data_IF_503531423285
#
_entry.id   IF_503531423285
#
_cell.length_a   1.000
_cell.length_b   1.000
_cell.length_c   1.000
_cell.angle_alpha   90.00
_cell.angle_beta   90.00
_cell.angle_gamma   90.00
#
_symmetry.space_group_name_H-M   'P 1'
#
loop_
_entity.id
_entity.type
_entity.pdbx_description
1 polymer ?
#
# COMPACT_ATOMS: atom_id res chain seq x y z
N UNK A 1 -12.56 -9.12 3.62
CA UNK A 1 -10.76 -8.60 3.49
C UNK A 1 -10.28 -7.59 4.50
N UNK A 2 -9.46 -8.45 5.20
CA UNK A 2 -8.64 -7.50 6.08
C UNK A 2 -8.22 -5.74 5.82
N UNK A 3 -7.79 -4.77 6.07
CA UNK A 3 -7.50 -3.67 5.83
C UNK A 3 -5.86 -3.36 6.33
N UNK A 4 -4.93 -3.12 5.71
CA UNK A 4 -3.58 -2.70 5.76
C UNK A 4 -3.29 -1.14 5.55
N UNK A 5 -2.42 -0.17 6.09
CA UNK A 5 -1.58 0.66 5.55
C UNK A 5 -0.02 0.16 4.99
N UNK A 6 0.18 0.81 3.41
CA UNK A 6 1.36 0.96 3.19
C UNK A 6 2.00 1.54 3.00
N UNK A 7 3.24 2.25 4.05
CA UNK A 7 4.14 3.17 3.97
C UNK A 7 5.74 3.26 3.56
N UNK A 8 5.40 3.50 2.15
CA UNK A 8 6.79 2.91 1.67
C UNK A 8 7.43 5.01 1.27
N UNK A 9 9.04 4.48 1.28
CA UNK A 9 10.11 5.27 1.02
C UNK A 9 10.84 4.56 -0.30
N UNK A 10 10.80 5.65 -1.05
CA UNK A 10 12.49 5.04 -1.67
C UNK A 10 14.31 5.39 -0.81
N UNK A 11 15.09 4.93 -0.82
CA UNK A 11 16.20 5.24 -0.31
C UNK A 11 16.68 6.69 -0.92
N UNK A 12 16.48 7.01 -1.84
CA UNK A 12 17.07 8.20 -2.65
C UNK A 12 15.57 9.13 -3.35
N UNK A 13 15.28 9.81 -2.65
CA UNK A 13 14.34 10.65 -2.85
C UNK A 13 14.11 11.66 -4.76
N UNK A 14 15.60 11.34 -4.89
CA UNK A 14 16.26 12.13 -5.86
C UNK A 14 16.23 11.19 -6.97
N UNK A 15 15.79 9.52 -6.72
CA UNK A 15 16.23 8.50 -7.79
C UNK A 15 15.05 9.30 -8.89
N UNK A 16 16.20 9.18 -10.35
CA UNK A 16 15.18 9.64 -11.87
C UNK A 16 14.19 8.04 -11.66
N UNK A 17 15.23 7.15 -11.56
CA UNK A 17 14.23 5.98 -12.03
C UNK A 17 13.42 5.36 -11.26
N UNK A 18 13.21 5.79 -10.07
CA UNK A 18 11.81 5.54 -8.99
C UNK A 18 11.04 6.63 -9.83
N UNK A 19 11.16 7.87 -9.34
CA UNK A 19 10.25 8.44 -9.97
C UNK A 19 9.52 8.61 -11.40
N UNK A 20 9.89 8.32 -12.41
CA UNK A 20 10.03 7.61 -13.43
C UNK A 20 8.64 6.27 -13.63
N UNK A 21 9.38 5.49 -12.89
CA UNK A 21 8.66 4.21 -12.34
C UNK A 21 7.26 4.65 -11.54
N UNK A 22 7.30 5.28 -10.92
CA UNK A 22 6.02 6.14 -10.40
C UNK A 22 4.61 6.37 -11.21
N UNK A 23 5.39 7.62 -12.25
CA UNK A 23 4.67 8.06 -13.10
C UNK A 23 4.15 7.23 -14.23
N UNK A 24 4.93 6.12 -14.63
CA UNK A 24 4.46 5.53 -15.91
C UNK A 24 3.52 4.45 -15.37
N UNK A 25 3.18 3.94 -13.92
CA UNK A 25 2.69 3.38 -13.00
C UNK A 25 1.18 3.70 -13.33
N UNK A 26 1.10 5.20 -12.98
CA UNK A 26 0.08 6.12 -12.99
C UNK A 26 -0.42 6.05 -14.46
N UNK A 27 0.31 6.60 -14.98
CA UNK A 27 -0.16 7.00 -16.79
C UNK A 27 -0.29 5.55 -17.10
N UNK A 28 0.32 4.19 -16.79
CA UNK A 28 -0.21 2.74 -17.79
C UNK A 28 -1.71 2.70 -17.10
N UNK A 29 -2.14 2.99 -16.21
CA UNK A 29 -3.76 3.01 -15.86
C UNK A 29 -3.73 2.57 -14.14
N UNK A 30 -2.65 2.13 -13.66
CA UNK A 30 -2.18 1.84 -11.98
C UNK A 30 -2.57 0.47 -12.35
N UNK A 31 -1.88 -0.85 -12.75
CA UNK A 31 -2.56 -1.95 -13.25
C UNK A 31 -2.27 -2.98 -12.10
N UNK A 32 -1.48 -2.73 -11.55
CA UNK A 32 -1.51 -3.62 -10.06
C UNK A 32 -2.21 -3.35 -8.29
N UNK A 33 -3.22 -2.13 -9.22
CA UNK A 33 -3.97 -1.55 -7.99
C UNK A 33 -5.35 -2.57 -7.56
N UNK A 34 -5.47 -3.24 -8.70
CA UNK A 34 -6.75 -4.37 -8.02
C UNK A 34 -5.96 -5.40 -8.77
N UNK A 35 -6.51 -7.04 -8.01
CA UNK A 35 -6.31 -8.01 -8.32
C UNK A 35 -7.21 -9.09 -7.63
N UNK A 36 -7.13 -10.21 -7.55
CA UNK A 36 -7.98 -10.79 -6.52
C UNK A 36 -6.86 -11.19 -5.15
N UNK A 37 -7.92 -10.86 -4.22
CA UNK A 37 -7.84 -10.62 -3.10
C UNK A 37 -6.83 -9.28 -2.77
N UNK A 38 -6.82 -8.25 -3.29
CA UNK A 38 -6.30 -7.18 -3.06
C UNK A 38 -7.02 -6.10 -3.59
N UNK A 39 -6.99 -4.93 -3.04
CA UNK A 39 -7.07 -3.59 -3.62
C UNK A 39 -6.97 -2.11 -2.92
N UNK A 40 -6.60 -0.86 -3.94
CA UNK A 40 -6.02 -0.10 -3.33
C UNK A 40 -7.21 0.88 -2.86
N UNK A 41 -7.52 1.32 -2.01
CA UNK A 41 -8.91 2.52 -1.34
C UNK A 41 -8.45 3.90 -1.45
N UNK A 42 -7.05 3.88 -1.38
CA UNK A 42 -6.78 5.59 -1.24
C UNK A 42 -5.22 5.31 -1.42
N UNK A 43 -4.40 6.33 -2.25
CA UNK A 43 -3.18 6.93 -2.04
C UNK A 43 -2.77 8.18 -1.98
N UNK A 44 -1.83 8.36 -1.29
CA UNK A 44 -0.81 9.64 -1.35
C UNK A 44 0.03 10.08 -1.12
N UNK A 45 0.97 10.77 -2.19
CA UNK A 45 2.31 10.99 -2.95
C UNK A 45 3.03 11.98 -2.01
N UNK A 46 4.48 11.86 -1.40
CA UNK A 46 4.53 12.64 -0.74
C UNK A 46 6.25 13.00 -1.67
N UNK A 47 6.20 14.01 -2.22
CA UNK A 47 7.61 13.70 -3.34
C UNK A 47 8.63 14.29 -2.64
N UNK A 48 8.46 15.17 -1.65
CA UNK A 48 9.80 15.60 -0.96
C UNK A 48 10.05 14.37 -0.24
N UNK A 49 10.10 13.49 -0.09
CA UNK A 49 10.48 12.09 1.21
C UNK A 49 10.52 10.94 0.27
N UNK A 50 10.47 11.23 -1.00
CA UNK A 50 10.50 10.26 -2.12
C UNK A 50 9.49 8.69 -1.97
N UNK A 51 8.28 9.28 -1.16
CA UNK A 51 7.21 8.11 -0.88
C UNK A 51 5.77 8.44 -0.91
N UNK A 52 5.01 8.07 -0.07
CA UNK A 52 3.55 7.93 0.17
C UNK A 52 3.10 6.57 1.24
N UNK A 53 2.02 6.85 0.80
CA UNK A 53 0.85 5.89 2.00
C UNK A 53 -0.10 5.45 1.15
N UNK A 54 -0.52 3.95 1.23
CA UNK A 54 -1.42 3.45 1.02
C UNK A 54 -2.45 2.65 1.30
N UNK A 55 -3.90 3.03 1.46
CA UNK A 55 -4.94 2.52 2.35
C UNK A 55 -5.49 1.32 1.43
N UNK A 56 -5.25 -0.12 2.22
CA UNK A 56 -6.00 -1.11 1.20
C UNK A 56 -6.53 -2.18 1.67
N UNK A 57 -7.34 -2.73 1.22
CA UNK A 57 -8.21 -3.95 1.67
C UNK A 57 -7.35 -5.10 0.42
N UNK A 58 -7.22 -6.22 1.72
CA UNK A 58 -6.39 -8.01 1.04
C UNK A 58 -6.54 -8.92 2.01
N UNK A 59 -6.70 -9.64 1.51
CA UNK A 59 -7.44 -11.23 1.98
C UNK A 59 -5.72 -11.80 3.29
N UNK A 60 -4.63 -10.75 2.99
CA UNK A 60 -3.67 -11.63 3.81
C UNK A 60 -2.52 -10.88 3.28
N UNK A 61 -1.55 -10.99 4.20
CA UNK A 61 -0.03 -10.00 3.82
C UNK A 61 0.59 -10.25 3.06
N UNK A 62 0.38 -11.78 2.30
CA UNK A 62 1.47 -12.33 1.62
C UNK A 62 0.57 -11.55 -0.14
N UNK A 63 -1.01 -11.08 -0.02
CA UNK A 63 -1.71 -10.18 -1.06
C UNK A 63 -1.18 -8.51 -1.51
N UNK A 64 -0.87 -8.50 0.01
CA UNK A 64 -0.23 -6.95 -0.14
C UNK A 64 1.45 -7.06 -0.31
N UNK A 65 1.87 -8.00 -0.04
CA UNK A 65 3.42 -8.03 -0.61
C UNK A 65 3.68 -8.65 -2.25
N UNK A 66 2.64 -9.24 -2.83
CA UNK A 66 2.44 -8.82 -4.12
C UNK A 66 2.62 -7.66 -4.76
N UNK A 67 1.56 -6.54 -4.44
CA UNK A 67 1.78 -5.04 -4.64
C UNK A 67 3.38 -5.11 -4.71
N UNK A 68 3.89 -5.04 -3.56
CA UNK A 68 4.73 -4.02 -3.05
C UNK A 68 6.31 -4.76 -3.82
N UNK A 69 6.13 -6.26 -3.60
CA UNK A 69 7.86 -6.52 -4.08
C UNK A 69 8.04 -6.26 -5.20
N UNK A 70 7.75 -5.91 -6.66
CA UNK A 70 8.36 -5.31 -7.57
C UNK A 70 8.93 -3.89 -7.42
N UNK A 71 8.40 -3.32 -6.42
CA UNK A 71 8.76 -1.76 -5.79
C UNK A 71 10.03 -2.64 -4.78
N UNK A 72 9.89 -2.98 -3.90
CA UNK A 72 11.05 -3.46 -2.99
C UNK A 72 12.36 -4.31 -3.56
N UNK A 73 11.88 -4.87 -4.49
CA UNK A 73 13.18 -5.88 -4.98
C UNK A 73 13.38 -5.43 -6.45
N UNK A 74 13.01 -4.16 -7.10
CA UNK A 74 13.14 -3.64 -8.64
C UNK A 74 14.25 -2.36 -8.03
N UNK A 75 13.66 -1.50 -6.90
CA UNK A 75 13.59 -0.34 -6.74
C UNK A 75 14.37 0.28 -5.79
N UNK A 76 14.70 -1.07 -4.84
CA UNK A 76 14.98 -0.55 -3.41
C UNK A 76 14.05 0.07 -2.34
N UNK A 77 13.04 0.22 -2.62
CA UNK A 77 11.86 0.86 -1.87
C UNK A 77 11.50 0.05 -0.80
N UNK A 78 11.30 0.63 0.48
CA UNK A 78 10.99 -0.13 1.50
C UNK A 78 9.60 0.31 1.90
N UNK A 79 9.32 -0.68 2.35
CA UNK A 79 7.48 -0.69 2.72
C UNK A 79 7.30 -1.19 4.21
N UNK A 80 6.61 0.00 5.23
CA UNK A 80 6.21 -0.34 6.32
C UNK A 80 4.08 -0.61 6.54
N UNK A 81 4.37 -2.14 6.56
CA UNK A 81 2.96 -2.66 6.57
C UNK A 81 2.25 -2.53 7.77
N UNK A 82 1.11 -1.86 7.86
CA UNK A 82 0.72 -1.82 9.46
C UNK A 82 -0.73 -2.54 9.10
N UNK A 83 -1.55 -3.38 9.93
CA UNK A 83 -2.90 -3.87 9.90
C UNK A 83 -3.69 -2.98 10.38
N UNK A 84 -4.78 -2.76 10.11
CA UNK A 84 -5.62 -2.07 11.03
C UNK A 84 -7.65 -2.64 10.67
N UNK A 85 -8.36 -1.87 11.10
CA UNK A 85 -9.15 -2.36 10.90
C UNK A 85 -10.53 -1.00 10.53
N UNK A 86 -11.42 -1.52 9.73
CA UNK A 86 -12.53 -0.40 9.20
C UNK A 86 -13.48 0.06 10.51
N UNK A 87 -14.34 1.37 10.67
CA UNK A 87 -14.82 1.54 11.09
C UNK A 87 -15.81 0.38 11.84
N UNK A 88 -16.46 0.00 10.75
CA UNK A 88 -17.55 -0.97 10.70
C UNK A 88 -16.95 -2.19 11.62
N UNK A 89 -15.87 -2.69 11.53
CA UNK A 89 -14.86 -4.08 12.11
C UNK A 89 -14.27 -3.72 13.59
N UNK A 90 -14.05 -2.33 13.41
CA UNK A 90 -13.88 -1.89 15.32
C UNK A 90 -15.04 -1.70 16.11
N UNK A 91 -16.28 -1.14 15.35
CA UNK A 91 -17.23 -1.35 16.07
C UNK A 91 -17.86 -2.90 16.34
N UNK A 92 -17.89 -3.86 15.68
CA UNK A 92 -18.12 -5.21 15.81
C UNK A 92 -17.12 -5.95 16.85
N UNK A 93 -15.64 -5.77 16.72
CA UNK A 93 -14.72 -5.90 17.95
C UNK A 93 -15.42 -5.61 19.23
N UNK A 94 -15.58 -4.51 19.41
CA UNK A 94 -15.93 -3.98 20.48
C UNK A 94 -17.00 -4.22 21.07
N UNK A 95 -17.91 -4.65 20.38
CA UNK A 95 -19.51 -5.04 21.13
C UNK A 95 -19.28 -6.40 21.36
N UNK A 96 -18.20 -7.05 20.59
CA UNK A 96 -18.57 -8.54 20.71
C UNK A 96 -17.44 -8.51 21.93
N UNK A 97 -16.72 -8.12 22.25
CA UNK A 97 -15.15 -8.12 23.72
C UNK A 97 -16.05 -7.26 25.00
N UNK A 98 -17.69 -6.60 24.69
CA UNK A 98 -18.43 -5.90 25.69
C UNK A 98 -19.43 -7.28 26.43
N UNK A 99 -19.73 -8.30 25.61
CA UNK A 99 -20.86 -8.54 26.33
C UNK A 99 -20.46 -10.08 27.10
#
# INVERSE_FOLDING_TARGET
>A
MARFMIHWCAPDPTNVKYTQAIVDYIKGGKPMDEYAGFKVLARQIHPHLGGGVLLVEADNLAAVQKHTYPWTKGLGVTATITPGLSDEEYVDLEESMAS
#
